data_IF_027651263567
#
_entry.id   IF_027651263567
#
_cell.length_a   1.000
_cell.length_b   1.000
_cell.length_c   1.000
_cell.angle_alpha   90.00
_cell.angle_beta   90.00
_cell.angle_gamma   90.00
#
_symmetry.space_group_name_H-M   'P 1'
#
loop_
_entity.id
_entity.type
_entity.pdbx_description
1 polymer ?
#
# COMPACT_ATOMS: atom_id res chain seq x y z
N UNK A 1 27.24 -18.15 -17.31
CA UNK A 1 26.88 -17.37 -16.20
C UNK A 1 25.04 -16.89 -16.59
N UNK A 2 23.92 -17.91 -15.96
CA UNK A 2 22.50 -17.62 -16.51
C UNK A 2 22.12 -16.82 -15.22
N UNK A 3 21.76 -15.38 -16.57
CA UNK A 3 20.62 -14.83 -15.65
C UNK A 3 19.14 -15.17 -15.61
N UNK A 4 18.44 -14.95 -14.35
CA UNK A 4 17.74 -15.68 -14.44
C UNK A 4 16.71 -14.37 -14.66
N UNK A 5 15.96 -14.20 -15.13
CA UNK A 5 14.85 -13.30 -15.69
C UNK A 5 13.83 -13.12 -14.62
N UNK A 6 13.76 -12.64 -13.67
CA UNK A 6 11.97 -12.15 -13.47
C UNK A 6 11.41 -11.82 -13.69
N UNK A 7 10.06 -12.21 -13.95
CA UNK A 7 8.61 -11.82 -14.82
C UNK A 7 7.92 -10.26 -13.62
N UNK A 8 8.66 -10.76 -12.85
CA UNK A 8 7.85 -9.56 -11.51
C UNK A 8 8.67 -8.45 -12.11
N UNK A 9 8.01 -7.24 -12.12
CA UNK A 9 8.57 -6.00 -11.62
C UNK A 9 9.13 -5.45 -10.76
N UNK A 10 9.99 -4.81 -10.45
CA UNK A 10 10.55 -4.16 -8.89
C UNK A 10 8.77 -3.82 -8.38
N UNK A 11 8.44 -3.12 -8.72
CA UNK A 11 7.15 -2.80 -7.86
C UNK A 11 6.27 -3.79 -7.21
N UNK A 12 5.98 -4.90 -7.61
CA UNK A 12 5.40 -6.45 -7.49
C UNK A 12 6.74 -6.68 -6.48
N UNK A 13 7.68 -7.22 -6.25
CA UNK A 13 8.47 -7.33 -4.94
C UNK A 13 8.65 -6.66 -4.44
N UNK A 14 8.61 -5.02 -4.51
CA UNK A 14 8.92 -4.23 -3.33
C UNK A 14 7.67 -4.54 -2.46
N UNK A 15 6.05 -4.56 -2.71
CA UNK A 15 5.05 -4.32 -2.37
C UNK A 15 4.11 -5.18 -1.28
N UNK A 16 5.21 -6.70 -1.92
CA UNK A 16 4.78 -7.81 -2.20
C UNK A 16 4.72 -8.12 -0.50
N UNK A 17 5.50 -8.12 0.62
CA UNK A 17 5.53 -8.36 1.69
C UNK A 17 4.54 -7.68 2.48
N UNK A 18 3.99 -6.40 2.03
CA UNK A 18 2.97 -6.08 3.17
C UNK A 18 1.29 -6.45 2.28
N UNK A 19 1.63 -6.81 1.51
CA UNK A 19 0.12 -7.42 0.14
C UNK A 19 0.16 -9.10 1.26
N UNK A 20 1.14 -9.69 1.21
CA UNK A 20 1.36 -11.00 1.97
C UNK A 20 0.74 -10.70 3.53
N UNK A 21 1.07 -9.49 4.65
CA UNK A 21 1.11 -9.39 5.47
C UNK A 21 -0.46 -9.40 5.58
N UNK A 22 -0.96 -8.11 4.54
CA UNK A 22 -2.55 -7.86 4.11
C UNK A 22 -3.27 -9.06 4.39
N UNK A 23 -3.30 -9.96 3.72
CA UNK A 23 -3.83 -11.65 3.34
C UNK A 23 -4.18 -12.41 4.88
N UNK A 24 -3.21 -12.13 5.50
CA UNK A 24 -2.99 -12.71 6.68
C UNK A 24 -4.14 -11.82 7.94
N UNK A 25 -3.82 -10.28 7.62
CA UNK A 25 -4.56 -9.41 8.51
C UNK A 25 -6.14 -9.75 9.12
N UNK A 26 -6.39 -9.61 10.19
CA UNK A 26 -7.99 -9.64 10.52
C UNK A 26 -8.37 -8.08 10.44
N UNK A 27 -9.93 -7.92 10.35
CA UNK A 27 -10.30 -6.25 9.16
C UNK A 27 -9.84 -5.88 8.83
N UNK A 28 -9.85 -6.62 7.09
CA UNK A 28 -10.09 -6.01 5.58
C UNK A 28 -11.70 -6.23 5.89
N UNK A 29 -11.91 -4.97 5.17
CA UNK A 29 -12.81 -4.59 4.52
C UNK A 29 -13.29 -4.59 3.33
N UNK A 30 -14.51 -5.58 2.73
CA UNK A 30 -14.63 -5.02 1.64
C UNK A 30 -15.32 -3.68 0.96
N UNK A 31 -14.05 -2.68 -0.02
CA UNK A 31 -14.30 -1.26 -0.39
C UNK A 31 -14.03 -1.83 -1.54
N UNK A 32 -14.96 -1.11 -2.69
CA UNK A 32 -14.97 -1.55 -3.97
C UNK A 32 -14.20 -0.60 -4.30
N UNK A 33 -14.31 0.50 -4.25
CA UNK A 33 -13.77 1.94 -4.73
C UNK A 33 -12.13 2.11 -4.59
N UNK A 34 -12.44 1.58 -3.18
CA UNK A 34 -10.67 2.30 -2.69
C UNK A 34 -10.55 1.18 -1.66
N UNK A 35 -10.18 -0.05 -2.35
CA UNK A 35 -9.15 -1.24 -1.49
C UNK A 35 -8.50 -1.06 -0.55
N UNK A 36 -8.70 -1.81 0.69
CA UNK A 36 -7.29 -1.81 1.46
C UNK A 36 -5.81 -2.02 0.71
N UNK A 37 -5.87 -2.46 -0.09
CA UNK A 37 -4.78 -2.90 -0.68
C UNK A 37 -4.12 -1.42 -1.73
N UNK A 38 -5.23 -0.53 -2.25
CA UNK A 38 -5.03 0.35 -3.14
C UNK A 38 -4.58 1.79 -1.69
N UNK A 39 -5.37 1.73 -0.79
CA UNK A 39 -4.88 2.72 0.38
C UNK A 39 -3.42 2.29 1.01
N UNK A 40 -3.48 1.12 1.19
CA UNK A 40 -2.17 0.95 1.35
C UNK A 40 -0.75 0.61 0.40
N UNK A 41 -0.42 0.55 -0.80
CA UNK A 41 -0.14 1.17 -1.82
C UNK A 41 0.44 2.39 -1.94
N UNK A 42 -0.96 3.27 -2.16
CA UNK A 42 -1.11 4.84 -2.00
C UNK A 42 -0.08 5.23 -0.43
N UNK A 43 -0.37 4.71 0.20
CA UNK A 43 0.14 5.63 1.68
C UNK A 43 1.73 5.40 1.74
N UNK A 44 2.21 4.13 1.41
CA UNK A 44 3.49 3.54 1.13
C UNK A 44 4.04 4.45 0.06
N UNK A 45 3.64 4.38 -1.81
CA UNK A 45 3.93 5.24 -2.41
C UNK A 45 3.77 6.59 -2.26
N UNK A 46 3.23 7.57 -1.13
CA UNK A 46 3.63 8.79 -1.20
C UNK A 46 4.89 9.30 0.25
N UNK A 47 5.12 8.29 1.09
CA UNK A 47 6.54 7.98 1.75
C UNK A 47 7.58 8.22 1.01
N UNK A 48 7.69 7.50 -0.17
CA UNK A 48 8.29 7.49 -1.00
C UNK A 48 9.00 8.10 -1.84
N UNK A 49 7.81 8.98 -2.53
CA UNK A 49 8.31 10.11 -3.66
C UNK A 49 8.27 10.98 -3.24
N UNK A 50 9.18 12.12 -3.64
CA UNK A 50 9.15 13.17 -3.25
C UNK A 50 8.42 14.39 -4.26
N UNK A 51 7.14 14.68 -3.48
CA UNK A 51 6.02 15.31 -4.03
C UNK A 51 6.06 16.53 -3.33
N UNK A 52 5.73 17.57 -4.11
CA UNK A 52 5.76 19.13 -3.54
C UNK A 52 4.06 19.31 -3.15
N UNK A 53 3.05 18.73 -2.84
CA UNK A 53 1.83 18.54 -2.50
C UNK A 53 0.97 17.67 -2.70
N UNK A 54 0.21 17.62 -1.41
CA UNK A 54 -1.33 16.69 -1.73
C UNK A 54 -1.83 16.11 -2.94
N UNK A 55 -1.98 17.14 -3.84
CA UNK A 55 -2.82 17.43 -5.53
C UNK A 55 -1.71 16.74 -6.09
N UNK A 56 -0.50 17.08 -5.86
CA UNK A 56 0.85 16.38 -6.78
C UNK A 56 0.81 14.91 -6.68
N UNK A 57 0.99 14.42 -5.70
CA UNK A 57 0.75 13.21 -5.22
C UNK A 57 -0.36 12.28 -5.57
N UNK A 58 -1.30 12.70 -5.82
CA UNK A 58 -3.11 11.63 -6.42
C UNK A 58 -2.69 12.14 -7.77
N UNK A 59 -2.50 13.01 -8.17
CA UNK A 59 -1.74 12.80 -9.64
C UNK A 59 -1.20 12.23 -10.44
N UNK A 60 -0.16 11.94 -9.57
CA UNK A 60 0.84 10.88 -9.68
C UNK A 60 0.32 9.10 -9.56
N UNK A 61 -0.41 8.93 -8.21
CA UNK A 61 -0.93 8.24 -7.89
C UNK A 61 -1.88 7.19 -9.01
N UNK A 62 -2.45 8.53 -9.41
CA UNK A 62 -3.66 7.77 -10.58
C UNK A 62 -2.94 7.28 -11.41
N UNK A 63 -1.92 8.20 -12.10
CA UNK A 63 -0.86 7.67 -12.99
C UNK A 63 -0.39 6.22 -12.69
N UNK A 64 0.15 6.29 -11.82
CA UNK A 64 1.29 5.00 -11.34
C UNK A 64 0.75 3.68 -10.74
N UNK A 65 -0.35 3.64 -10.34
CA UNK A 65 -1.21 2.27 -9.99
C UNK A 65 -2.72 2.61 -10.59
N UNK A 66 -3.25 3.46 -11.32
CA UNK A 66 -4.18 3.55 -11.89
C UNK A 66 -5.44 3.40 -11.43
N UNK A 67 -5.32 4.01 -10.42
CA UNK A 67 -6.37 4.44 -9.19
C UNK A 67 -7.55 5.54 -9.42
N UNK A 68 -8.81 4.82 -8.99
CA UNK A 68 -9.85 6.06 -9.01
C UNK A 68 -9.98 6.75 -7.96
N UNK A 69 -8.86 7.06 -7.45
CA UNK A 69 -9.08 7.87 -6.45
C UNK A 69 -8.79 9.48 -6.48
N UNK A 70 -9.93 10.20 -5.42
CA UNK A 70 -10.12 11.53 -5.94
C UNK A 70 -9.14 12.05 -4.78
N UNK A 71 -8.61 13.55 -4.48
CA UNK A 71 -7.80 14.01 -3.37
C UNK A 71 -9.09 13.99 -2.34
N UNK A 72 -9.68 14.16 -2.11
CA UNK A 72 -10.59 14.18 -0.80
C UNK A 72 -10.84 13.03 -0.24
N UNK A 73 -11.40 12.22 -1.03
CA UNK A 73 -11.22 10.53 -1.13
C UNK A 73 -9.99 9.56 -0.39
N UNK A 74 -8.87 10.52 -0.86
CA UNK A 74 -7.80 9.87 -0.10
C UNK A 74 -7.70 10.40 1.33
N UNK A 75 -7.20 11.92 1.28
CA UNK A 75 -7.39 12.91 2.55
C UNK A 75 -8.18 12.45 3.73
N UNK A 76 -9.38 11.90 3.71
CA UNK A 76 -10.32 11.12 4.32
C UNK A 76 -10.13 10.08 5.15
N UNK A 77 -9.66 8.92 3.85
CA UNK A 77 -9.60 7.95 4.16
C UNK A 77 -7.86 7.81 5.05
N UNK A 78 -7.40 8.95 5.51
CA UNK A 78 -6.11 8.85 6.28
C UNK A 78 -6.45 9.31 7.90
N UNK A 79 -7.83 9.66 7.90
CA UNK A 79 -8.44 9.85 9.16
C UNK A 79 -9.12 8.76 9.63
N UNK A 80 -9.14 7.71 9.00
CA UNK A 80 -9.98 6.38 9.13
C UNK A 80 -9.26 5.59 10.23
N UNK A 81 -9.88 5.74 11.78
CA UNK A 81 -9.59 4.45 12.38
C UNK A 81 -9.22 3.12 12.64
N UNK A 82 -10.64 2.50 11.35
CA UNK A 82 -10.19 1.18 10.95
C UNK A 82 -8.82 1.18 10.10
N UNK A 83 -8.56 2.12 9.23
CA UNK A 83 -7.22 2.50 8.44
C UNK A 83 -5.78 2.33 9.14
N UNK A 84 -5.97 3.01 10.15
CA UNK A 84 -5.32 3.36 11.15
C UNK A 84 -4.81 1.81 11.93
N UNK A 85 -6.05 1.04 12.17
CA UNK A 85 -5.83 0.05 12.81
C UNK A 85 -5.30 -1.33 12.17
N UNK A 86 -5.84 -0.73 10.86
CA UNK A 86 -5.00 -2.03 9.76
C UNK A 86 -3.55 -1.85 9.14
N UNK A 87 -3.68 -1.02 9.31
CA UNK A 87 -1.59 -0.75 8.90
C UNK A 87 -0.87 -0.90 10.31
N UNK A 88 -1.47 -0.81 11.51
CA UNK A 88 -0.71 -1.07 12.95
C UNK A 88 -0.78 -2.81 12.26
N UNK A 89 -1.97 -3.34 12.24
CA UNK A 89 -2.19 -5.16 11.80
C UNK A 89 -1.01 -5.32 11.16
N UNK A 90 -1.05 -4.57 9.34
CA UNK A 90 0.20 -5.23 8.86
C UNK A 90 1.17 -5.11 9.06
N UNK A 91 1.81 -3.88 9.34
CA UNK A 91 3.33 -3.28 9.97
C UNK A 91 3.37 -4.76 11.34
N UNK A 92 2.88 -5.01 12.31
CA UNK A 92 3.20 -6.12 13.35
C UNK A 92 2.97 -7.15 12.77
N UNK A 93 2.31 -7.98 11.99
CA UNK A 93 2.36 -8.71 11.22
C UNK A 93 4.03 -9.32 10.39
N UNK A 94 4.27 -8.13 9.43
CA UNK A 94 5.32 -8.57 8.60
C UNK A 94 6.19 -8.38 9.73
N UNK A 95 6.98 -8.14 11.05
CA UNK A 95 8.20 -7.97 11.59
C UNK A 95 8.14 -9.23 12.85
N UNK A 96 6.70 -9.52 12.83
CA UNK A 96 6.89 -11.07 13.46
C UNK A 96 7.38 -12.43 12.80
N UNK A 97 7.71 -12.96 11.80
CA UNK A 97 8.00 -13.56 11.06
C UNK A 97 9.70 -13.32 10.85
N UNK A 98 9.97 -12.36 10.80
CA UNK A 98 11.35 -11.90 10.24
C UNK A 98 12.33 -11.97 11.37
N UNK A 99 11.62 -11.61 12.88
CA UNK A 99 12.59 -11.68 13.77
C UNK A 99 12.68 -12.24 14.83
N UNK A 100 12.38 -13.61 14.13
CA UNK A 100 12.57 -15.29 15.16
C UNK A 100 13.41 -16.32 14.59
N UNK A 101 13.92 -15.77 13.85
CA UNK A 101 15.35 -16.66 13.56
C UNK A 101 16.72 -16.08 13.71
#
# INVERSE_FOLDING_TARGET
>A
MVVEYHNETIGEVFFNPMLEALEICDGTRNCPEFTDEDFLRTGVGRCLEDVRSGRDWIQRAARVFGLPVTVDRFFKSLRSDRRLTLIKSVSNTGWKEKGAR
#
